data_IF_702422769687
#
_entry.id   IF_702422769687
#
_cell.length_a   1.000
_cell.length_b   1.000
_cell.length_c   1.000
_cell.angle_alpha   90.00
_cell.angle_beta   90.00
_cell.angle_gamma   90.00
#
_symmetry.space_group_name_H-M   'P 1'
#
loop_
_entity.id
_entity.type
_entity.pdbx_description
1 polymer ?
#
# COMPACT_ATOMS: atom_id res chain seq x y z
N UNK A 1 15.86 20.32 6.77
CA UNK A 1 16.97 19.75 7.08
C UNK A 1 18.41 19.87 6.94
N UNK A 2 19.02 20.82 7.61
CA UNK A 2 20.40 21.68 7.53
C UNK A 2 20.96 21.18 8.64
N UNK A 3 21.17 20.35 9.34
CA UNK A 3 21.84 20.12 10.72
C UNK A 3 22.62 19.32 10.33
N UNK A 4 22.40 18.19 9.09
CA UNK A 4 23.51 16.94 8.89
C UNK A 4 24.77 17.64 8.25
N UNK A 5 24.73 18.27 7.84
CA UNK A 5 25.74 18.79 6.54
C UNK A 5 26.75 19.40 7.58
N UNK A 6 27.05 19.72 8.76
CA UNK A 6 27.82 20.53 9.53
C UNK A 6 28.23 19.35 10.59
N UNK A 7 27.79 18.34 10.68
CA UNK A 7 27.89 17.18 11.90
C UNK A 7 29.46 16.85 11.39
N UNK A 8 29.77 15.95 9.93
CA UNK A 8 31.40 15.82 9.68
C UNK A 8 31.99 16.93 10.23
N UNK A 9 32.12 18.16 9.98
CA UNK A 9 32.78 19.37 10.21
C UNK A 9 32.83 19.20 12.06
N UNK A 10 32.15 19.41 12.42
CA UNK A 10 31.88 19.38 13.87
C UNK A 10 32.82 18.23 14.35
N UNK A 11 32.55 17.19 13.95
CA UNK A 11 32.81 15.79 14.71
C UNK A 11 34.47 15.86 14.64
N UNK A 12 35.04 16.56 13.51
CA UNK A 12 36.47 16.82 12.44
C UNK A 12 37.30 17.37 13.48
N UNK A 13 36.36 18.67 13.66
CA UNK A 13 37.09 20.03 14.79
C UNK A 13 37.17 19.31 16.07
N UNK A 14 36.28 18.86 16.44
CA UNK A 14 36.21 18.46 17.98
C UNK A 14 37.34 17.01 17.90
N UNK A 15 38.10 16.05 17.25
CA UNK A 15 38.55 15.42 16.81
C UNK A 15 40.50 15.71 16.67
N UNK A 16 40.15 17.16 16.35
CA UNK A 16 41.45 17.80 15.89
C UNK A 16 41.90 19.21 17.30
N UNK A 17 40.68 18.97 17.80
CA UNK A 17 40.88 19.75 19.35
C UNK A 17 41.30 19.34 20.38
N UNK A 18 40.82 17.87 20.22
CA UNK A 18 41.34 16.89 21.25
C UNK A 18 42.67 15.93 20.94
N UNK A 19 43.07 16.18 19.90
CA UNK A 19 44.48 15.66 19.44
C UNK A 19 45.44 16.84 20.15
N UNK A 20 45.02 18.27 19.26
CA UNK A 20 46.02 19.49 19.89
C UNK A 20 45.70 19.14 21.36
N UNK A 21 44.87 18.87 22.45
CA UNK A 21 44.82 19.06 23.77
C UNK A 21 45.99 17.59 24.24
N UNK A 22 45.86 16.50 24.00
CA UNK A 22 46.63 15.37 23.96
C UNK A 22 48.13 15.45 23.67
N UNK A 23 48.69 16.39 22.35
CA UNK A 23 50.01 17.08 21.99
C UNK A 23 50.68 17.75 23.24
N UNK A 24 49.96 18.67 23.42
CA UNK A 24 50.12 19.81 24.45
C UNK A 24 50.32 19.36 26.06
N UNK A 25 49.40 18.84 25.88
CA UNK A 25 49.83 18.35 27.76
C UNK A 25 50.82 17.24 27.55
N UNK A 26 51.07 15.84 26.70
CA UNK A 26 52.05 14.90 27.07
C UNK A 26 52.73 15.16 25.35
N UNK A 27 53.92 16.10 25.36
CA UNK A 27 55.24 16.01 24.56
C UNK A 27 55.83 15.22 24.13
N UNK A 28 55.85 14.08 24.73
CA UNK A 28 56.55 13.12 24.96
C UNK A 28 55.64 12.20 24.01
N UNK A 29 54.33 12.26 23.19
CA UNK A 29 53.72 11.47 22.33
C UNK A 29 54.16 11.62 20.89
N UNK A 30 54.85 12.55 21.12
CA UNK A 30 56.12 13.29 19.63
C UNK A 30 57.23 12.85 19.83
N UNK A 31 57.67 12.16 20.57
CA UNK A 31 59.49 11.81 20.76
C UNK A 31 59.44 10.54 19.81
N UNK A 32 59.67 10.24 18.70
CA UNK A 32 59.84 9.48 17.74
C UNK A 32 59.13 9.05 16.75
N UNK A 33 59.44 9.17 15.90
CA UNK A 33 58.60 8.91 14.55
C UNK A 33 57.66 7.50 14.52
N UNK A 34 58.16 6.21 15.08
CA UNK A 34 56.84 5.38 15.34
C UNK A 34 56.13 5.76 15.86
N UNK A 35 56.28 6.52 17.01
CA UNK A 35 55.10 6.67 18.21
C UNK A 35 54.20 7.92 17.71
N UNK A 36 54.82 8.74 17.03
CA UNK A 36 53.89 9.93 16.03
C UNK A 36 53.37 8.99 14.74
N UNK A 37 53.69 8.23 13.92
CA UNK A 37 52.99 7.46 12.73
C UNK A 37 51.61 6.39 13.56
N UNK A 38 51.90 5.96 14.64
CA UNK A 38 51.19 4.80 15.37
C UNK A 38 49.91 5.78 15.89
N UNK A 39 50.31 6.75 16.84
CA UNK A 39 49.33 7.90 17.07
C UNK A 39 48.29 8.50 16.39
N UNK A 40 48.96 8.76 14.90
CA UNK A 40 48.26 9.11 14.02
C UNK A 40 47.37 8.56 13.41
N UNK A 41 48.06 7.26 12.90
CA UNK A 41 46.90 6.05 12.26
C UNK A 41 45.66 5.99 13.50
N UNK A 42 46.09 5.50 14.69
CA UNK A 42 45.19 5.41 15.76
C UNK A 42 43.95 6.58 15.66
N UNK A 43 44.09 7.80 15.57
CA UNK A 43 43.18 8.93 15.55
C UNK A 43 42.37 8.54 14.11
N UNK A 44 43.19 8.22 13.17
CA UNK A 44 42.70 8.52 11.59
C UNK A 44 41.45 6.89 11.67
N UNK A 45 41.87 6.18 12.64
CA UNK A 45 41.29 5.18 12.88
C UNK A 45 39.69 5.34 13.66
N UNK A 46 39.99 6.25 14.52
CA UNK A 46 38.63 6.46 15.33
C UNK A 46 38.02 7.56 15.03
N UNK A 47 38.28 8.06 13.91
CA UNK A 47 37.34 9.51 13.46
C UNK A 47 37.26 8.32 12.51
N UNK A 48 37.58 7.35 11.80
CA UNK A 48 37.07 6.90 10.76
C UNK A 48 35.49 6.00 11.05
N UNK A 49 35.72 5.62 12.19
CA UNK A 49 34.78 4.71 13.16
C UNK A 49 33.68 5.37 13.39
N UNK A 50 33.81 6.24 14.25
CA UNK A 50 32.74 7.80 13.99
C UNK A 50 32.25 7.96 13.01
N UNK A 51 32.86 8.55 11.67
CA UNK A 51 32.18 8.59 10.91
C UNK A 51 31.31 7.67 10.17
N UNK A 52 31.93 6.14 10.56
CA UNK A 52 30.92 5.16 9.65
C UNK A 52 29.56 5.15 10.97
N UNK A 53 29.56 5.27 11.71
CA UNK A 53 28.46 5.26 12.75
C UNK A 53 27.45 6.34 12.56
N UNK A 54 28.19 7.77 12.68
CA UNK A 54 27.03 8.42 12.27
C UNK A 54 26.49 8.34 10.55
N UNK A 55 27.42 7.79 9.73
CA UNK A 55 27.11 7.82 8.86
C UNK A 55 25.62 6.74 8.56
N UNK A 56 25.52 5.59 9.30
CA UNK A 56 24.93 4.48 9.64
C UNK A 56 23.86 5.13 10.11
N UNK A 57 23.43 5.77 10.96
CA UNK A 57 22.93 6.38 11.72
C UNK A 57 21.49 7.06 10.83
N UNK A 58 22.07 8.10 10.17
CA UNK A 58 21.86 9.18 8.90
C UNK A 58 21.08 8.25 7.63
N UNK A 59 22.25 6.81 7.31
CA UNK A 59 21.16 6.09 6.50
C UNK A 59 19.97 5.17 6.83
N UNK A 60 20.16 4.98 8.26
CA UNK A 60 19.34 4.49 9.04
C UNK A 60 17.85 5.26 9.07
N UNK A 61 18.04 6.89 9.48
CA UNK A 61 16.69 7.71 9.61
C UNK A 61 16.27 7.48 7.93
N UNK A 62 16.95 7.74 7.34
CA UNK A 62 16.67 7.96 5.45
C UNK A 62 15.45 6.85 5.37
N UNK A 63 16.07 5.64 5.63
CA UNK A 63 16.05 4.36 5.41
C UNK A 63 14.06 4.15 5.49
N UNK A 64 14.18 4.84 6.91
CA UNK A 64 13.10 4.66 8.25
C UNK A 64 11.60 5.42 7.35
N UNK A 65 12.27 6.88 7.12
CA UNK A 65 11.80 7.77 6.28
C UNK A 65 11.04 7.32 5.05
N UNK A 66 12.03 6.68 4.20
CA UNK A 66 11.56 5.96 3.18
C UNK A 66 10.78 5.02 3.17
N UNK A 67 10.94 4.17 3.90
CA UNK A 67 9.42 2.91 4.41
C UNK A 67 8.63 3.76 4.49
N UNK A 68 8.46 4.48 5.63
CA UNK A 68 6.82 5.28 5.98
C UNK A 68 6.14 5.93 4.90
N UNK A 69 7.17 6.79 3.70
CA UNK A 69 6.98 7.25 2.30
C UNK A 69 6.26 5.96 1.36
N UNK A 70 7.14 5.06 1.44
CA UNK A 70 6.62 3.73 0.86
C UNK A 70 5.09 2.80 1.33
N UNK A 71 5.30 2.79 2.49
CA UNK A 71 4.01 2.46 3.67
C UNK A 71 2.80 3.27 2.98
N UNK A 72 2.87 4.87 3.01
CA UNK A 72 1.51 5.37 2.79
C UNK A 72 1.35 5.49 1.12
N UNK A 73 2.11 5.85 0.56
CA UNK A 73 1.97 4.97 -1.16
C UNK A 73 0.99 3.79 -1.62
N UNK A 74 2.00 3.09 -1.10
CA UNK A 74 1.19 1.56 -0.79
C UNK A 74 0.09 1.82 -0.47
N UNK A 75 -0.54 2.04 0.60
CA UNK A 75 -1.68 2.37 1.01
C UNK A 75 -2.57 3.07 0.44
N UNK A 76 -2.25 4.27 -0.16
CA UNK A 76 -2.73 4.55 -1.40
C UNK A 76 -3.13 4.04 -2.48
N UNK A 77 -2.70 3.46 -3.30
CA UNK A 77 -2.49 2.78 -4.26
C UNK A 77 -3.35 1.30 -3.77
N UNK A 78 -3.90 0.86 -3.01
CA UNK A 78 -4.28 -0.13 -2.46
C UNK A 78 -5.67 0.41 -2.69
N UNK A 79 -6.30 1.69 -1.92
CA UNK A 79 -7.22 2.33 -2.07
C UNK A 79 -7.57 2.60 -3.21
N UNK A 80 -6.89 3.01 -4.06
CA UNK A 80 -7.37 3.57 -5.41
C UNK A 80 -7.15 1.86 -6.44
N UNK A 81 -6.94 1.07 -5.88
CA UNK A 81 -7.62 -0.33 -6.37
C UNK A 81 -8.90 -0.62 -6.33
N UNK A 82 -9.15 -0.58 -4.63
CA UNK A 82 -10.22 -0.91 -3.90
C UNK A 82 -11.44 -0.04 -5.25
N UNK A 83 -11.44 1.21 -4.81
CA UNK A 83 -12.11 2.08 -6.16
C UNK A 83 -12.51 1.63 -7.23
N UNK A 84 -11.31 1.15 -7.62
CA UNK A 84 -11.57 1.26 -9.23
C UNK A 84 -12.10 -0.45 -9.60
N UNK A 85 -11.98 -1.09 -8.65
CA UNK A 85 -12.85 -2.39 -8.65
C UNK A 85 -14.32 -2.62 -8.51
N UNK A 86 -14.21 -1.60 -7.44
CA UNK A 86 -15.99 -1.14 -6.89
C UNK A 86 -16.68 -0.27 -8.48
N UNK A 87 -15.91 0.49 -9.22
CA UNK A 87 -16.28 0.98 -10.29
C UNK A 87 -16.46 0.47 -11.42
N UNK A 88 -15.24 -0.71 -11.46
CA UNK A 88 -15.66 -1.37 -12.60
C UNK A 88 -17.30 -2.70 -12.37
N UNK A 89 -17.20 -3.06 -11.40
CA UNK A 89 -17.78 -4.13 -11.15
C UNK A 89 -19.66 -3.18 -11.27
N UNK A 90 -19.46 -2.16 -11.20
CA UNK A 90 -20.67 -1.28 -11.08
C UNK A 90 -20.97 -0.98 -12.77
N UNK A 91 -19.66 -0.65 -13.58
CA UNK A 91 -20.32 -0.86 -14.85
C UNK A 91 -20.34 -1.94 -15.59
N UNK A 92 -19.59 -3.15 -15.28
CA UNK A 92 -20.12 -3.97 -15.72
C UNK A 92 -21.64 -4.68 -15.27
N UNK A 93 -22.41 -4.13 -13.98
CA UNK A 93 -23.67 -4.57 -13.56
C UNK A 93 -24.42 -3.69 -15.02
N UNK A 94 -23.92 -2.30 -14.86
CA UNK A 94 -25.47 -1.84 -15.77
C UNK A 94 -25.12 -2.00 -17.12
N UNK A 95 -24.34 -2.80 -17.61
CA UNK A 95 -23.66 -3.61 -19.41
C UNK A 95 -24.70 -4.64 -19.24
N UNK A 96 -24.76 -5.38 -18.19
CA UNK A 96 -25.49 -6.56 -18.60
C UNK A 96 -27.28 -6.07 -18.32
N UNK A 97 -27.19 -5.21 -17.16
CA UNK A 97 -28.63 -4.84 -17.28
C UNK A 97 -29.12 -4.09 -18.49
N UNK A 98 -28.55 -3.69 -19.31
CA UNK A 98 -28.74 -3.18 -20.78
C UNK A 98 -29.11 -4.45 -21.69
N UNK A 99 -28.02 -5.32 -21.67
CA UNK A 99 -28.36 -6.55 -22.64
C UNK A 99 -29.34 -7.47 -21.97
N UNK A 100 -29.60 -7.39 -20.95
CA UNK A 100 -30.93 -7.90 -20.23
C UNK A 100 -32.35 -7.20 -21.00
N UNK A 101 -32.05 -5.77 -21.70
CA UNK A 101 -33.49 -5.10 -21.84
C UNK A 101 -33.55 -5.64 -23.56
N UNK A 102 -32.62 -5.16 -23.94
CA UNK A 102 -32.02 -5.74 -25.88
C UNK A 102 -32.29 -7.47 -25.42
N UNK A 103 -31.44 -8.05 -25.54
CA UNK A 103 -31.22 -9.50 -26.17
C UNK A 103 -31.60 -10.60 -25.09
N UNK A 104 -32.04 -9.98 -24.10
CA UNK A 104 -31.97 -11.13 -22.93
C UNK A 104 -30.85 -12.07 -22.88
N UNK A 105 -29.64 -12.37 -23.24
CA UNK A 105 -27.96 -13.18 -23.41
C UNK A 105 -27.58 -12.25 -22.49
N UNK A 106 -27.04 -13.35 -21.57
CA UNK A 106 -26.42 -13.22 -20.62
C UNK A 106 -24.27 -13.25 -21.09
N UNK A 107 -23.47 -12.39 -20.94
CA UNK A 107 -22.38 -12.59 -20.76
C UNK A 107 -21.70 -13.15 -19.96
N UNK A 108 -21.31 -14.77 -19.86
CA UNK A 108 -20.76 -15.24 -18.66
C UNK A 108 -19.72 -14.89 -17.86
N UNK A 109 -19.19 -14.26 -18.97
CA UNK A 109 -17.79 -13.61 -18.74
C UNK A 109 -17.85 -12.53 -17.93
N UNK A 110 -18.60 -11.53 -18.42
CA UNK A 110 -18.82 -10.56 -17.19
C UNK A 110 -19.73 -10.78 -15.90
N UNK A 111 -21.21 -12.00 -15.68
CA UNK A 111 -21.01 -12.57 -14.65
C UNK A 111 -20.32 -13.27 -13.69
N UNK A 112 -19.49 -13.56 -14.10
CA UNK A 112 -18.20 -14.10 -13.62
C UNK A 112 -16.94 -13.08 -12.96
N UNK A 113 -16.71 -12.11 -13.62
CA UNK A 113 -16.54 -11.18 -13.32
C UNK A 113 -16.96 -10.44 -12.27
N UNK A 114 -18.06 -10.07 -12.17
CA UNK A 114 -19.14 -9.39 -11.17
C UNK A 114 -18.75 -10.02 -10.37
N UNK A 115 -19.30 -11.54 -9.71
CA UNK A 115 -19.20 -12.77 -8.98
C UNK A 115 -17.87 -12.53 -8.30
N UNK A 116 -17.18 -12.17 -8.77
CA UNK A 116 -15.27 -12.13 -8.46
C UNK A 116 -14.91 -10.70 -7.80
N UNK A 117 -15.53 -9.99 -8.26
CA UNK A 117 -15.23 -8.49 -7.43
C UNK A 117 -16.14 -7.84 -6.54
N UNK A 118 -17.40 -8.70 -6.51
CA UNK A 118 -18.34 -8.12 -5.55
C UNK A 118 -18.42 -9.12 -4.59
N UNK A 119 -17.66 -10.58 -4.55
CA UNK A 119 -17.26 -11.47 -3.52
C UNK A 119 -16.38 -10.58 -2.59
N UNK A 120 -15.05 -10.45 -3.71
CA UNK A 120 -14.15 -9.82 -2.84
C UNK A 120 -14.69 -8.59 -1.96
N UNK A 121 -15.12 -7.50 -2.64
CA UNK A 121 -15.54 -6.64 -2.14
C UNK A 121 -16.00 -6.72 -0.17
N UNK A 122 -17.18 -7.87 -0.63
CA UNK A 122 -17.84 -8.06 0.34
C UNK A 122 -17.54 -9.25 1.16
N UNK A 123 -16.31 -9.48 1.25
CA UNK A 123 -15.62 -10.96 1.75
C UNK A 123 -16.06 -11.23 3.14
N UNK A 124 -16.14 -10.20 4.22
CA UNK A 124 -16.51 -10.18 5.41
C UNK A 124 -17.82 -9.81 5.69
N UNK A 125 -18.78 -10.10 4.23
CA UNK A 125 -20.14 -10.50 4.28
C UNK A 125 -20.62 -11.97 4.02
N UNK A 126 -19.41 -12.28 3.34
CA UNK A 126 -19.80 -13.60 2.53
C UNK A 126 -19.88 -14.75 3.21
N UNK A 127 -18.74 -14.39 4.17
CA UNK A 127 -18.90 -15.85 5.75
C UNK A 127 -20.54 -15.97 6.46
N UNK A 128 -21.21 -14.64 6.48
CA UNK A 128 -22.06 -14.75 7.03
C UNK A 128 -23.43 -15.40 6.30
N UNK A 129 -23.71 -16.13 6.85
CA UNK A 129 -24.77 -17.26 5.98
C UNK A 129 -26.20 -16.75 5.74
N UNK A 130 -26.35 -15.48 7.02
CA UNK A 130 -27.45 -14.58 6.55
C UNK A 130 -27.68 -13.27 5.55
N UNK A 131 -26.59 -12.78 5.06
CA UNK A 131 -26.10 -11.53 4.73
C UNK A 131 -26.85 -11.43 2.95
N UNK A 132 -27.35 -10.17 2.77
CA UNK A 132 -28.39 -10.30 2.21
C UNK A 132 -26.97 -9.79 0.66
N UNK A 133 -26.12 -9.87 1.35
CA UNK A 133 -24.61 -10.33 -0.23
C UNK A 133 -24.76 -11.77 -0.40
N UNK A 134 -24.72 -12.38 0.20
CA UNK A 134 -24.47 -13.77 0.19
C UNK A 134 -25.82 -14.38 -0.83
N UNK A 135 -26.67 -13.63 -0.10
CA UNK A 135 -28.07 -13.85 -1.16
C UNK A 135 -27.99 -14.17 -2.17
N UNK A 136 -27.46 -12.75 -2.43
CA UNK A 136 -27.42 -11.83 -3.80
C UNK A 136 -26.36 -12.52 -4.56
N UNK A 137 -25.51 -13.32 -4.58
CA UNK A 137 -24.32 -13.84 -4.89
C UNK A 137 -24.81 -14.99 -5.54
N UNK A 138 -25.34 -15.81 -4.35
CA UNK A 138 -25.81 -17.21 -4.56
C UNK A 138 -27.47 -17.18 -5.95
N UNK A 139 -28.27 -16.18 -5.89
CA UNK A 139 -28.95 -15.61 -7.06
C UNK A 139 -27.95 -15.40 -7.95
N UNK A 140 -27.18 -14.84 -7.99
CA UNK A 140 -26.47 -14.37 -9.76
C UNK A 140 -25.48 -15.71 -10.11
N UNK A 141 -25.31 -17.04 -9.18
CA UNK A 141 -24.52 -17.97 -9.55
C UNK A 141 -25.54 -18.67 -10.04
N UNK A 142 -27.15 -18.83 -9.23
CA UNK A 142 -27.74 -19.90 -9.85
C UNK A 142 -27.99 -19.41 -11.49
N UNK A 143 -27.91 -17.91 -11.55
CA UNK A 143 -28.51 -17.51 -13.44
C UNK A 143 -26.95 -18.09 -14.08
N UNK A 144 -26.00 -18.01 -13.47
CA UNK A 144 -24.61 -17.95 -14.32
C UNK A 144 -24.56 -19.49 -15.22
N UNK A 145 -25.12 -20.60 -14.10
CA UNK A 145 -24.61 -22.04 -14.49
C UNK A 145 -25.84 -22.46 -15.59
N UNK A 146 -26.72 -21.53 -16.29
CA UNK A 146 -27.94 -21.91 -16.77
C UNK A 146 -27.91 -21.16 -18.42
N UNK A 147 -27.28 -20.23 -18.62
CA UNK A 147 -27.36 -19.10 -19.82
C UNK A 147 -26.23 -18.85 -20.86
N UNK A 148 -25.44 -19.78 -21.09
CA UNK A 148 -24.55 -19.63 -21.76
C UNK A 148 -24.56 -19.89 -23.37
N UNK A 149 -26.02 -19.81 -23.76
CA UNK A 149 -26.33 -19.65 -25.22
C UNK A 149 -27.88 -19.41 -25.53
N UNK A 150 -28.58 -19.43 -24.59
CA UNK A 150 -30.15 -19.65 -24.62
C UNK A 150 -30.44 -17.98 -23.91
N UNK A 151 -31.79 -17.15 -24.92
CA UNK A 151 -32.28 -16.15 -24.36
C UNK A 151 -32.77 -16.74 -22.73
N UNK A 152 -33.21 -15.71 -21.54
CA UNK A 152 -33.78 -16.25 -20.29
C UNK A 152 -35.37 -15.77 -20.85
N UNK A 153 -35.87 -17.14 -19.82
CA UNK A 153 -37.04 -16.96 -20.00
C UNK A 153 -37.75 -15.34 -19.33
N UNK A 154 -38.34 -14.92 -19.09
CA UNK A 154 -38.96 -13.76 -18.89
C UNK A 154 -39.07 -13.41 -17.60
N UNK A 155 -39.49 -14.09 -16.78
CA UNK A 155 -38.93 -14.68 -15.25
C UNK A 155 -37.81 -14.61 -14.84
N UNK A 156 -37.25 -15.81 -15.43
CA UNK A 156 -35.65 -15.87 -15.13
C UNK A 156 -34.93 -13.85 -15.38
N UNK A 157 -35.12 -13.29 -16.58
CA UNK A 157 -34.60 -12.48 -16.78
C UNK A 157 -35.14 -10.84 -15.66
N UNK A 158 -36.14 -10.75 -15.32
CA UNK A 158 -36.65 -10.00 -14.35
C UNK A 158 -36.33 -10.63 -12.74
N UNK A 159 -36.13 -11.85 -12.09
CA UNK A 159 -35.20 -11.74 -10.89
C UNK A 159 -34.11 -11.65 -11.12
N UNK A 160 -33.23 -12.25 -12.42
CA UNK A 160 -31.63 -11.69 -12.27
C UNK A 160 -31.26 -10.21 -12.19
N UNK A 161 -32.87 -9.28 -13.27
CA UNK A 161 -32.35 -7.85 -13.27
C UNK A 161 -32.74 -7.06 -11.47
N UNK A 162 -33.76 -7.85 -11.05
CA UNK A 162 -33.93 -6.99 -9.42
C UNK A 162 -32.77 -7.69 -8.64
N UNK A 163 -31.99 -8.71 -8.47
CA UNK A 163 -30.80 -8.90 -8.87
C UNK A 163 -29.60 -7.95 -8.08
N UNK A 164 -29.75 -8.30 -9.85
CA UNK A 164 -28.12 -6.91 -10.14
C UNK A 164 -28.81 -5.98 -9.79
N UNK A 165 -29.98 -5.14 -9.54
CA UNK A 165 -30.24 -3.58 -9.42
C UNK A 165 -30.02 -3.64 -8.05
N UNK A 166 -30.28 -4.73 -7.04
CA UNK A 166 -29.96 -5.03 -5.59
C UNK A 166 -28.56 -4.68 -4.91
N UNK A 167 -27.88 -5.48 -5.95
CA UNK A 167 -26.26 -5.68 -5.73
C UNK A 167 -25.65 -4.31 -6.13
N UNK A 168 -25.96 -3.41 -7.53
CA UNK A 168 -25.91 -2.29 -7.91
C UNK A 168 -25.76 -0.95 -6.63
N UNK A 169 -27.28 -1.18 -5.56
CA UNK A 169 -27.62 -0.60 -4.73
C UNK A 169 -26.51 -0.49 -3.22
N UNK A 170 -26.72 -1.64 -3.10
CA UNK A 170 -25.31 -2.53 -2.07
C UNK A 170 -23.53 -1.44 -2.46
N UNK A 171 -23.22 -2.23 -3.56
CA UNK A 171 -22.07 -1.39 -4.13
C UNK A 171 -22.35 0.50 -3.99
N UNK A 172 -23.17 1.00 -4.23
CA UNK A 172 -23.34 2.54 -4.05
C UNK A 172 -23.55 3.18 -2.69
N UNK A 173 -24.26 2.14 -1.85
CA UNK A 173 -24.26 2.37 -0.13
C UNK A 173 -22.97 2.40 -0.18
N UNK A 174 -22.02 1.19 -0.15
CA UNK A 174 -20.21 0.97 0.09
C UNK A 174 -19.93 1.93 -0.35
N UNK A 175 -20.20 2.11 -1.50
CA UNK A 175 -18.82 3.32 -1.79
C UNK A 175 -19.49 4.76 -1.27
N UNK A 176 -20.70 5.34 -1.06
CA UNK A 176 -20.59 6.28 0.04
C UNK A 176 -20.62 6.65 1.03
N UNK A 177 -20.48 5.42 2.22
CA UNK A 177 -20.07 5.04 3.14
C UNK A 177 -18.61 5.30 3.58
N UNK A 178 -17.72 4.61 2.34
CA UNK A 178 -16.48 4.71 2.55
C UNK A 178 -15.78 6.45 1.84
N UNK A 179 -16.59 6.76 1.38
CA UNK A 179 -16.22 8.14 0.91
C UNK A 179 -16.94 9.38 2.16
N UNK A 180 -17.83 8.93 3.26
CA UNK A 180 -18.11 10.11 3.97
C UNK A 180 -16.89 9.50 5.52
N UNK A 181 -16.83 8.08 5.62
CA UNK A 181 -15.28 7.96 6.19
C UNK A 181 -14.35 8.76 6.21
N UNK A 182 -13.48 9.01 4.95
CA UNK A 182 -12.54 9.53 4.33
C UNK A 182 -12.75 11.06 4.37
N UNK A 183 -14.36 11.59 4.91
CA UNK A 183 -14.27 13.00 4.99
C UNK A 183 -14.22 13.08 6.29
N UNK A 184 -14.29 12.64 7.40
CA UNK A 184 -13.70 12.79 8.90
C UNK A 184 -12.41 12.90 9.70
#
# INVERSE_FOLDING_TARGET
MTGGKYIHVVYFLVCMVIVGICLYRFPLLLRGEQVAFSNVSGFATLYGVGFAIIETFRARAASQEAKAAASEASRKIVKLHQVKDVAKCQMLIQEELQDLEGSKILSMARITKILELYTAEFSDKYEDETSAQRINIAALQSHSVFSGAKPLSIRAANDLRKTLMKMLADLSTAATRKLAEESR
#
